data_IF_661468282797
#
_entry.id   IF_661468282797
#
_cell.length_a   1.000
_cell.length_b   1.000
_cell.length_c   1.000
_cell.angle_alpha   90.00
_cell.angle_beta   90.00
_cell.angle_gamma   90.00
#
_symmetry.space_group_name_H-M   'P 1'
#
loop_
_entity.id
_entity.type
_entity.pdbx_description
1 polymer ?
#
# COMPACT_ATOMS: atom_id res chain seq x y z
N UNK A 1 -7.21 -20.08 18.33
CA UNK A 1 -6.79 -20.36 17.43
C UNK A 1 -7.62 -19.45 15.69
N UNK A 2 -9.19 -19.94 15.71
CA UNK A 2 -9.75 -19.59 14.62
C UNK A 2 -10.29 -17.83 14.51
N UNK A 3 -10.66 -17.52 15.72
CA UNK A 3 -11.18 -16.38 16.07
C UNK A 3 -10.15 -15.29 15.79
N UNK A 4 -8.61 -15.41 16.10
CA UNK A 4 -7.78 -14.44 15.92
C UNK A 4 -7.21 -14.25 14.20
N UNK A 5 -7.33 -15.95 13.56
CA UNK A 5 -7.14 -15.81 12.09
C UNK A 5 -7.95 -14.93 11.36
N UNK A 6 -9.39 -15.32 11.54
CA UNK A 6 -10.46 -14.17 11.17
C UNK A 6 -10.33 -12.59 11.53
N UNK A 7 -10.06 -12.47 12.36
CA UNK A 7 -9.59 -10.96 12.84
C UNK A 7 -8.46 -10.41 12.02
N UNK A 8 -6.99 -11.35 12.24
CA UNK A 8 -6.21 -10.73 11.61
C UNK A 8 -6.04 -10.73 9.60
N UNK A 9 -6.77 -11.67 9.28
CA UNK A 9 -7.29 -12.09 7.59
C UNK A 9 -8.43 -11.48 7.00
N UNK A 10 -9.23 -10.85 8.25
CA UNK A 10 -10.50 -10.28 7.27
C UNK A 10 -11.16 -9.47 8.10
N UNK A 11 -11.10 -8.82 9.65
CA UNK A 11 -11.58 -7.72 10.81
C UNK A 11 -10.56 -6.67 10.07
N UNK A 12 -9.88 -7.13 10.79
CA UNK A 12 -8.91 -5.98 10.91
C UNK A 12 -8.60 -5.12 9.68
N UNK A 13 -8.35 -6.00 8.93
CA UNK A 13 -7.50 -5.31 7.29
C UNK A 13 -9.03 -4.35 6.60
N UNK A 14 -10.17 -4.96 6.88
CA UNK A 14 -11.45 -4.29 6.04
C UNK A 14 -11.41 -2.73 7.44
N UNK A 15 -11.33 -2.57 9.07
CA UNK A 15 -11.66 -2.01 9.19
C UNK A 15 -10.54 -0.26 9.16
N UNK A 16 -8.91 -1.34 9.17
CA UNK A 16 -8.07 -0.56 8.69
C UNK A 16 -8.22 0.39 7.44
N UNK A 17 -8.62 -0.37 6.07
CA UNK A 17 -9.06 0.42 5.03
C UNK A 17 -9.98 1.72 5.19
N UNK A 18 -10.97 1.78 5.92
CA UNK A 18 -11.55 2.50 6.12
C UNK A 18 -11.04 3.60 6.99
N UNK A 19 -10.28 3.14 7.96
CA UNK A 19 -9.38 4.29 8.88
C UNK A 19 -8.55 4.85 7.53
N UNK A 20 -7.98 4.07 7.21
CA UNK A 20 -6.73 4.92 5.99
C UNK A 20 -7.20 5.79 4.91
N UNK A 21 -8.49 5.54 4.65
CA UNK A 21 -9.44 6.29 3.96
C UNK A 21 -9.73 7.72 4.51
N UNK A 22 -10.18 7.67 5.36
CA UNK A 22 -10.54 8.85 6.70
C UNK A 22 -9.68 9.50 6.72
N UNK A 23 -8.44 9.23 7.16
CA UNK A 23 -7.60 9.99 7.33
C UNK A 23 -6.55 10.83 6.99
N UNK A 24 -6.37 10.04 5.58
CA UNK A 24 -6.15 10.50 3.98
C UNK A 24 -6.70 11.68 3.70
N UNK A 25 -7.90 11.55 3.76
CA UNK A 25 -8.81 12.50 3.41
C UNK A 25 -8.67 13.63 4.28
N UNK A 26 -8.94 13.21 5.95
CA UNK A 26 -8.54 14.45 6.84
C UNK A 26 -7.26 15.25 6.39
N UNK A 27 -6.48 14.33 6.49
CA UNK A 27 -4.98 15.35 6.05
C UNK A 27 -4.70 16.10 4.62
N UNK A 28 -5.62 15.46 3.49
CA UNK A 28 -5.58 16.39 2.69
C UNK A 28 -6.65 17.91 2.98
N UNK A 29 -7.79 17.43 3.79
CA UNK A 29 -8.13 18.71 3.98
C UNK A 29 -7.49 19.87 5.06
N UNK A 30 -6.81 18.73 5.98
CA UNK A 30 -5.74 20.53 6.74
C UNK A 30 -4.63 20.76 6.44
N UNK A 31 -4.32 19.79 4.70
CA UNK A 31 -3.16 20.24 4.36
C UNK A 31 -3.20 21.82 3.99
N UNK A 32 -2.11 22.45 4.43
CA UNK A 32 -1.91 23.69 3.94
C UNK A 32 -1.92 24.47 2.21
N UNK A 33 -1.32 24.10 1.72
CA UNK A 33 -1.03 24.62 0.60
C UNK A 33 0.41 23.81 0.02
N UNK A 34 0.51 24.21 -1.43
CA UNK A 34 2.08 24.28 -1.78
C UNK A 34 2.40 22.83 -2.31
N UNK A 35 2.46 23.05 -3.97
CA UNK A 35 3.24 22.03 -4.49
C UNK A 35 4.62 21.84 -4.74
N UNK A 36 5.25 21.00 -5.49
CA UNK A 36 6.57 20.89 -6.28
C UNK A 36 6.71 21.90 -7.00
N UNK A 37 6.07 22.20 -8.02
CA UNK A 37 6.17 24.00 -8.61
C UNK A 37 6.05 24.82 -8.65
N UNK A 38 4.60 25.12 -7.43
CA UNK A 38 4.18 26.24 -7.37
C UNK A 38 3.87 26.04 -5.54
N UNK A 39 4.44 26.96 -4.97
CA UNK A 39 4.42 26.87 -3.47
C UNK A 39 3.43 27.90 -2.69
N UNK A 40 3.18 28.67 -3.82
CA UNK A 40 2.10 29.84 -3.74
C UNK A 40 0.43 28.92 -3.41
N UNK A 41 0.21 28.07 -4.30
CA UNK A 41 -0.69 27.34 -4.00
C UNK A 41 -1.65 26.84 -2.96
N UNK A 42 -2.80 27.22 -2.49
CA UNK A 42 -3.81 27.25 -1.38
C UNK A 42 -4.33 25.45 -1.35
N UNK A 43 -4.08 24.81 -0.51
CA UNK A 43 -4.61 23.52 -0.20
C UNK A 43 -4.13 22.51 -0.86
N UNK A 44 -4.71 21.02 -0.73
CA UNK A 44 -4.36 20.12 -1.40
C UNK A 44 -4.40 19.78 -2.73
N UNK A 45 -3.53 19.92 -3.96
CA UNK A 45 -4.20 19.55 -5.46
C UNK A 45 -3.67 18.28 -5.66
N UNK A 46 -5.00 17.59 -6.12
CA UNK A 46 -4.98 16.73 -6.14
C UNK A 46 -4.19 15.56 -7.35
N UNK A 47 -4.52 16.51 -8.42
CA UNK A 47 -3.36 16.41 -9.71
C UNK A 47 -2.09 16.39 -9.13
N UNK A 48 -1.48 17.07 -8.69
CA UNK A 48 0.09 18.03 -8.29
C UNK A 48 0.73 17.94 -7.04
N UNK A 49 -0.11 17.57 -6.05
CA UNK A 49 0.66 16.94 -4.86
C UNK A 49 0.94 15.23 -4.56
N UNK A 50 1.76 14.67 -4.26
CA UNK A 50 1.72 13.29 -4.18
C UNK A 50 1.32 13.32 -2.88
N UNK A 51 0.63 12.12 -2.78
CA UNK A 51 0.24 11.56 -1.65
C UNK A 51 0.72 11.73 -0.39
N UNK A 52 2.33 11.43 -0.62
CA UNK A 52 3.18 11.48 0.10
C UNK A 52 3.81 13.14 1.07
N UNK A 53 3.23 13.85 0.21
CA UNK A 53 3.21 15.54 0.28
C UNK A 53 2.60 15.55 1.63
N UNK A 54 1.32 15.05 2.30
CA UNK A 54 0.35 15.31 3.52
C UNK A 54 1.37 14.55 4.50
N UNK A 55 2.74 14.20 4.39
CA UNK A 55 3.28 13.47 5.30
C UNK A 55 4.80 14.52 5.52
N UNK A 56 4.84 15.74 5.03
CA UNK A 56 6.06 17.01 5.27
C UNK A 56 6.01 17.50 6.64
N UNK A 57 6.53 17.68 7.14
CA UNK A 57 6.13 18.36 8.34
C UNK A 57 6.20 20.11 7.87
N UNK A 58 7.22 20.83 7.20
CA UNK A 58 6.42 21.84 6.13
C UNK A 58 6.40 21.39 4.80
N UNK A 59 5.40 22.15 4.52
CA UNK A 59 5.20 22.30 3.10
C UNK A 59 5.79 23.23 1.82
N UNK A 60 5.96 22.85 0.76
CA UNK A 60 6.88 23.75 -0.48
C UNK A 60 7.29 25.33 -0.01
N UNK A 61 6.33 25.76 0.55
CA UNK A 61 6.25 27.17 1.22
C UNK A 61 6.70 27.97 2.69
N UNK A 62 7.08 26.65 3.73
CA UNK A 62 7.69 26.44 4.68
C UNK A 62 6.67 26.65 5.83
N UNK A 63 5.21 26.97 4.97
CA UNK A 63 4.59 26.62 6.35
C UNK A 63 4.29 25.32 7.29
N UNK A 64 3.90 25.22 8.31
CA UNK A 64 4.01 24.22 9.34
C UNK A 64 2.92 23.11 8.42
N UNK A 65 3.05 21.82 8.53
CA UNK A 65 2.13 21.09 8.40
C UNK A 65 1.66 20.32 9.32
N UNK A 66 1.74 20.26 10.83
CA UNK A 66 1.58 19.45 11.57
C UNK A 66 -0.06 18.47 11.75
N UNK A 67 -0.88 19.27 11.19
CA UNK A 67 -2.30 18.17 11.53
C UNK A 67 -2.50 17.01 10.48
N UNK A 68 -1.49 17.32 9.15
CA UNK A 68 -1.82 16.71 8.07
C UNK A 68 -0.57 16.08 7.82
N UNK A 69 0.75 15.89 8.44
CA UNK A 69 1.59 14.54 8.67
C UNK A 69 1.42 13.91 9.47
N UNK A 70 0.81 14.10 11.15
CA UNK A 70 0.94 13.26 12.05
C UNK A 70 -0.59 12.23 11.40
N UNK A 71 -0.99 12.63 10.76
CA UNK A 71 -2.84 12.35 10.48
C UNK A 71 -2.00 11.46 8.88
N UNK A 72 -1.17 11.37 8.15
CA UNK A 72 -0.70 10.66 7.33
C UNK A 72 0.45 9.95 7.36
N UNK A 73 1.29 9.99 8.93
CA UNK A 73 2.55 9.29 9.41
C UNK A 73 1.65 8.28 10.20
N UNK A 74 0.59 8.50 10.69
CA UNK A 74 -0.32 7.08 11.57
C UNK A 74 -0.69 6.36 10.64
N UNK A 75 -2.09 6.67 9.83
CA UNK A 75 -2.55 6.03 8.53
C UNK A 75 -1.51 5.18 8.04
N UNK A 76 -0.38 5.50 7.35
CA UNK A 76 0.69 4.71 6.88
C UNK A 76 1.55 3.57 8.23
N UNK A 77 1.94 4.12 9.22
CA UNK A 77 2.16 3.43 10.75
C UNK A 77 1.50 2.04 10.72
N UNK A 78 -0.31 2.31 10.86
CA UNK A 78 -1.01 1.67 11.16
C UNK A 78 -1.43 0.57 10.65
N UNK A 79 -1.02 0.65 8.99
CA UNK A 79 -2.06 0.21 7.74
C UNK A 79 0.04 -0.61 7.32
N UNK A 80 0.96 -0.62 7.55
CA UNK A 80 1.89 -1.13 7.66
C UNK A 80 2.49 -2.56 8.57
N UNK A 81 1.88 -2.09 9.64
CA UNK A 81 1.41 -3.12 11.21
C UNK A 81 0.56 -4.07 10.66
N UNK A 82 -0.82 -3.46 10.50
CA UNK A 82 -1.73 -4.30 9.57
C UNK A 82 -1.33 -5.41 8.82
N UNK A 83 -0.49 -4.81 8.19
CA UNK A 83 0.07 -5.96 7.04
C UNK A 83 1.41 -6.92 7.29
N UNK A 84 2.00 -6.21 8.32
CA UNK A 84 2.98 -7.38 8.97
C UNK A 84 1.96 -8.53 9.47
N UNK A 85 0.66 -8.09 9.88
CA UNK A 85 0.41 -9.14 10.88
C UNK A 85 -0.47 -10.00 9.79
N UNK A 86 -1.09 -9.55 8.41
CA UNK A 86 -1.90 -10.11 7.59
C UNK A 86 -0.96 -11.53 7.00
N UNK A 87 0.06 -10.82 6.63
CA UNK A 87 1.29 -11.53 6.06
C UNK A 87 1.83 -12.47 6.90
N UNK A 88 2.22 -12.00 8.21
CA UNK A 88 2.86 -13.03 8.92
C UNK A 88 1.47 -14.40 9.34
N UNK A 89 -0.31 -13.92 8.97
CA UNK A 89 -1.01 -15.37 9.41
C UNK A 89 -1.48 -15.88 8.37
N UNK A 90 -1.33 -15.27 6.76
CA UNK A 90 -1.76 -15.63 5.42
C UNK A 90 -1.25 -17.47 5.28
N UNK A 91 0.05 -17.79 5.21
CA UNK A 91 0.26 -19.22 4.97
C UNK A 91 -0.34 -19.82 5.61
N UNK A 92 -0.82 -19.75 6.84
CA UNK A 92 -1.61 -20.87 7.50
C UNK A 92 -2.88 -21.54 6.93
N UNK A 93 -3.30 -20.41 5.94
CA UNK A 93 -4.47 -21.03 5.04
C UNK A 93 -3.58 -22.18 4.10
N UNK A 94 -2.92 -22.30 4.08
CA UNK A 94 -2.37 -22.84 2.79
C UNK A 94 -0.91 -23.94 3.52
N UNK A 95 -1.19 -24.43 4.31
CA UNK A 95 -0.29 -25.63 4.83
C UNK A 95 -0.48 -26.56 4.57
N UNK A 96 -1.17 -27.24 3.59
CA UNK A 96 -1.55 -28.74 3.63
C UNK A 96 -0.80 -29.58 1.95
N UNK A 97 -0.32 -28.28 1.24
CA UNK A 97 0.87 -28.65 0.33
C UNK A 97 1.83 -27.98 0.74
N UNK A 98 3.05 -28.75 0.86
CA UNK A 98 4.14 -28.53 1.14
C UNK A 98 5.11 -27.12 -0.12
N UNK A 99 4.47 -27.39 -1.11
CA UNK A 99 5.46 -26.23 -2.41
C UNK A 99 4.22 -25.34 -1.75
N UNK A 100 2.85 -25.31 -1.83
CA UNK A 100 2.39 -24.39 -2.04
C UNK A 100 2.41 -23.57 -0.65
N UNK A 101 2.63 -24.03 0.43
CA UNK A 101 3.12 -23.66 1.61
C UNK A 101 4.34 -22.88 1.65
N UNK A 102 5.76 -23.56 1.28
CA UNK A 102 6.76 -22.67 1.01
C UNK A 102 6.81 -21.47 0.15
N UNK A 103 5.82 -21.56 -0.97
CA UNK A 103 6.00 -20.25 -2.00
C UNK A 103 5.05 -19.49 -0.93
N UNK A 104 4.02 -19.40 -0.07
CA UNK A 104 3.39 -18.86 0.53
C UNK A 104 3.80 -17.97 1.18
N UNK A 105 4.93 -18.72 2.69
CA UNK A 105 5.87 -18.13 3.16
C UNK A 105 6.49 -17.07 2.21
N UNK A 106 7.12 -17.26 1.14
CA UNK A 106 8.08 -16.13 0.09
C UNK A 106 7.27 -14.82 0.16
N UNK A 107 6.11 -15.67 -0.03
CA UNK A 107 5.21 -14.34 -0.51
C UNK A 107 4.45 -13.28 0.50
N UNK A 108 4.84 -14.13 1.75
CA UNK A 108 4.39 -13.18 3.04
C UNK A 108 6.03 -12.80 3.74
N UNK A 109 6.83 -13.18 3.32
CA UNK A 109 8.20 -12.25 3.98
C UNK A 109 8.41 -11.23 3.03
N UNK A 110 7.68 -10.81 1.39
CA UNK A 110 7.86 -10.12 0.66
C UNK A 110 6.59 -9.03 0.89
N UNK A 111 5.32 -9.92 1.67
CA UNK A 111 4.55 -8.70 2.50
C UNK A 111 4.75 -8.32 3.60
N UNK A 112 5.55 -8.82 4.22
CA UNK A 112 5.51 -8.05 5.57
C UNK A 112 6.56 -7.12 5.36
N UNK A 113 7.62 -7.61 4.56
CA UNK A 113 9.09 -5.79 4.19
C UNK A 113 8.02 -5.08 3.70
N UNK A 114 7.24 -5.43 2.68
CA UNK A 114 6.45 -4.28 2.06
C UNK A 114 5.70 -3.63 3.50
N UNK A 115 5.15 -3.78 3.95
CA UNK A 115 4.37 -3.39 5.49
C UNK A 115 5.46 -2.61 6.17
N UNK A 116 6.34 -3.06 6.82
CA UNK A 116 7.82 -2.40 7.27
C UNK A 116 7.67 -0.75 6.44
N UNK A 117 8.24 -1.12 4.93
CA UNK A 117 8.28 -0.26 4.22
C UNK A 117 7.33 0.68 3.90
N UNK A 118 5.98 0.60 4.07
CA UNK A 118 4.74 1.33 4.03
C UNK A 118 5.28 2.06 5.30
N UNK A 119 5.18 1.73 6.87
CA UNK A 119 5.73 2.15 8.05
C UNK A 119 6.79 3.07 7.61
N UNK A 120 7.74 2.84 7.13
CA UNK A 120 8.94 3.91 6.85
C UNK A 120 8.39 5.06 6.08
N UNK A 121 7.93 5.02 4.82
CA UNK A 121 7.59 6.16 4.30
C UNK A 121 6.78 6.91 5.17
N UNK A 122 5.42 6.45 5.88
CA UNK A 122 4.95 7.53 6.44
C UNK A 122 5.95 7.93 8.01
N UNK A 123 6.72 7.29 8.29
CA UNK A 123 7.36 7.67 9.05
C UNK A 123 9.09 9.05 9.12
N UNK A 124 8.98 9.12 7.74
CA UNK A 124 10.15 9.63 6.93
C UNK A 124 9.65 10.68 6.12
N UNK A 125 9.76 12.28 6.84
CA UNK A 125 9.30 13.14 6.44
C UNK A 125 10.10 13.56 4.87
N UNK A 126 9.17 13.74 3.75
CA UNK A 126 10.62 13.98 2.49
C UNK A 126 10.88 15.15 2.25
N UNK A 127 10.68 16.43 3.40
CA UNK A 127 11.20 17.49 3.64
C UNK A 127 12.38 17.29 4.37
N UNK A 128 12.34 16.51 5.61
CA UNK A 128 13.40 16.37 6.10
C UNK A 128 14.14 15.13 6.36
N UNK A 129 13.63 13.92 5.15
CA UNK A 129 14.72 12.94 4.88
C UNK A 129 14.65 12.49 3.41
N UNK A 130 14.36 12.95 2.71
CA UNK A 130 14.25 12.57 1.42
C UNK A 130 14.41 11.59 0.85
N UNK A 131 15.85 11.32 1.12
CA UNK A 131 16.71 9.60 0.58
C UNK A 131 16.16 8.63 1.59
N UNK A 132 16.09 8.47 2.47
CA UNK A 132 15.03 7.55 3.50
C UNK A 132 13.84 7.18 3.16
N UNK A 133 13.00 8.52 2.56
CA UNK A 133 11.75 8.70 2.17
C UNK A 133 11.50 7.91 0.83
N UNK A 134 12.11 8.45 0.32
CA UNK A 134 12.33 7.81 -1.51
C UNK A 134 12.54 6.48 -1.42
N UNK A 135 13.96 6.20 -0.30
CA UNK A 135 14.33 4.64 -0.37
C UNK A 135 13.14 3.82 0.20
N UNK A 136 12.29 4.42 1.10
CA UNK A 136 11.46 3.30 1.96
C UNK A 136 9.87 3.56 0.26
N UNK A 137 9.73 4.37 0.18
CA UNK A 137 8.46 4.69 -0.92
C UNK A 137 8.50 3.58 -2.15
N UNK A 138 9.59 3.49 -2.74
CA UNK A 138 9.99 3.06 -3.80
C UNK A 138 10.34 1.57 -3.73
N UNK A 139 10.78 1.18 -2.64
CA UNK A 139 11.27 -0.71 -2.13
C UNK A 139 9.79 -1.33 -1.72
N UNK A 140 8.75 -0.91 -0.97
CA UNK A 140 7.73 -1.06 -0.99
C UNK A 140 7.14 -1.98 -1.72
N UNK A 141 6.67 -0.66 -3.06
CA UNK A 141 6.15 -1.90 -3.88
C UNK A 141 7.14 -2.82 -4.76
N UNK A 142 8.51 -2.86 -4.68
CA UNK A 142 9.04 -4.24 -5.10
C UNK A 142 8.88 -5.04 -4.09
N UNK A 143 8.62 -5.03 -2.52
CA UNK A 143 8.23 -6.54 -2.04
C UNK A 143 7.08 -6.73 -1.94
N UNK A 144 6.15 -5.96 -2.58
CA UNK A 144 4.93 -6.05 -3.26
C UNK A 144 4.65 -6.84 -4.26
N UNK A 145 5.15 -6.34 -4.82
CA UNK A 145 5.55 -7.36 -6.14
C UNK A 145 6.24 -8.79 -5.79
N UNK A 146 6.47 -8.85 -5.13
CA UNK A 146 7.19 -10.25 -4.72
C UNK A 146 6.29 -10.84 -4.34
N UNK A 147 5.14 -10.43 -3.39
CA UNK A 147 4.23 -10.85 -2.56
C UNK A 147 3.05 -11.20 -3.70
N UNK A 148 2.42 -10.30 -4.23
CA UNK A 148 1.85 -10.29 -5.36
C UNK A 148 1.69 -11.38 -6.32
N UNK A 149 3.22 -11.86 -7.04
CA UNK A 149 3.54 -12.87 -7.95
C UNK A 149 3.15 -13.79 -6.94
N UNK A 150 3.85 -14.51 -5.85
CA UNK A 150 3.67 -15.47 -5.14
C UNK A 150 2.54 -15.81 -4.97
N UNK A 151 1.30 -15.07 -4.32
CA UNK A 151 -0.08 -15.36 -4.14
C UNK A 151 -0.97 -15.54 -5.41
N UNK A 152 -0.47 -15.04 -6.04
CA UNK A 152 -0.86 -15.17 -8.22
C UNK A 152 -0.67 -16.69 -8.09
N UNK A 153 0.42 -17.25 -7.74
CA UNK A 153 0.67 -18.64 -8.08
C UNK A 153 -0.20 -19.01 -7.29
N UNK A 154 -0.06 -19.27 -5.65
CA UNK A 154 -0.49 -19.68 -4.65
C UNK A 154 -2.12 -20.22 -4.94
N UNK A 155 -2.84 -18.64 -5.55
CA UNK A 155 -4.33 -18.98 -5.52
C UNK A 155 -4.56 -19.99 -6.83
N UNK A 156 -3.87 -19.88 -7.74
CA UNK A 156 -4.29 -20.59 -8.83
C UNK A 156 -3.98 -22.18 -8.57
N UNK A 157 -3.35 -22.62 -7.82
CA UNK A 157 -2.49 -23.89 -7.46
C UNK A 157 -3.41 -24.24 -6.44
N UNK A 158 -4.10 -24.07 -5.90
CA UNK A 158 -4.79 -24.31 -4.52
C UNK A 158 -6.25 -24.54 -4.60
N UNK A 159 -6.77 -25.62 -3.97
CA UNK A 159 -8.42 -25.40 -3.72
C UNK A 159 -9.03 -24.77 -3.09
N UNK A 160 -8.11 -24.28 -1.79
CA UNK A 160 -8.74 -23.54 -0.87
C UNK A 160 -9.24 -21.70 -1.02
N UNK A 161 -8.70 -21.64 -2.30
CA UNK A 161 -9.79 -20.42 -2.66
C UNK A 161 -10.04 -20.45 -4.38
N UNK A 162 -11.05 -19.43 -5.00
CA UNK A 162 -11.48 -19.43 -6.55
C UNK A 162 -11.03 -18.75 -7.25
N UNK A 163 -10.56 -19.86 -8.18
CA UNK A 163 -9.59 -18.68 -9.33
C UNK A 163 -9.79 -17.25 -9.66
N UNK A 164 -10.61 -16.47 -9.37
CA UNK A 164 -11.17 -15.20 -9.64
C UNK A 164 -10.04 -14.34 -8.66
N UNK A 165 -9.80 -15.29 -6.93
CA UNK A 165 -9.04 -14.29 -6.69
C UNK A 165 -7.27 -14.51 -6.86
N UNK A 166 -7.18 -15.49 -7.35
CA UNK A 166 -5.82 -15.44 -8.56
C UNK A 166 -5.87 -14.63 -9.78
N UNK A 167 -6.85 -14.47 -10.53
CA UNK A 167 -6.95 -13.84 -11.19
C UNK A 167 -6.76 -11.96 -10.90
N UNK A 168 -7.52 -11.53 -9.55
CA UNK A 168 -7.46 -10.61 -9.27
C UNK A 168 -5.40 -10.28 -8.57
N UNK A 169 -5.21 -11.04 -7.96
CA UNK A 169 -4.00 -11.02 -7.56
C UNK A 169 -3.00 -11.12 -8.77
N UNK A 170 -3.09 -11.66 -9.99
CA UNK A 170 -2.45 -11.58 -11.07
C UNK A 170 -2.65 -10.03 -11.76
N UNK A 171 -3.04 -9.24 -11.64
CA UNK A 171 -4.06 -7.82 -12.41
C UNK A 171 -2.95 -7.19 -10.96
N UNK A 172 -3.30 -7.37 -9.89
CA UNK A 172 -2.49 -6.39 -8.93
C UNK A 172 -1.25 -6.60 -9.42
N UNK A 173 -0.37 -7.68 -9.29
CA UNK A 173 0.94 -8.21 -9.87
C UNK A 173 1.36 -6.84 -10.95
N UNK A 174 0.69 -7.06 -11.96
CA UNK A 174 1.10 -6.61 -13.25
C UNK A 174 0.58 -4.69 -13.29
N UNK A 175 -0.14 -4.20 -12.09
CA UNK A 175 -0.12 -2.79 -12.21
C UNK A 175 0.86 -2.28 -10.97
N UNK A 176 1.09 -3.44 -10.07
CA UNK A 176 2.20 -3.01 -9.37
C UNK A 176 3.87 -2.91 -10.25
N UNK A 177 3.83 -3.69 -11.24
CA UNK A 177 5.04 -3.75 -11.85
C UNK A 177 4.45 -2.52 -13.08
N UNK A 178 4.04 -2.42 -13.71
CA UNK A 178 3.65 -0.72 -14.26
C UNK A 178 3.62 0.37 -13.63
N UNK A 179 3.50 0.17 -12.52
CA UNK A 179 3.97 1.50 -11.39
C UNK A 179 5.47 1.63 -11.19
N UNK A 180 5.95 0.26 -10.81
CA UNK A 180 7.39 0.16 -10.91
C UNK A 180 7.91 0.87 -12.26
N UNK A 181 7.88 0.23 -13.28
CA UNK A 181 8.32 0.94 -14.81
C UNK A 181 7.95 2.30 -14.58
N UNK A 182 7.04 3.15 -14.32
CA UNK A 182 6.70 4.69 -14.05
C UNK A 182 7.91 5.07 -13.47
N UNK A 183 8.12 4.72 -12.13
CA UNK A 183 9.20 5.12 -11.27
C UNK A 183 10.40 5.30 -12.37
N UNK A 184 10.72 4.41 -12.54
CA UNK A 184 12.12 3.69 -13.46
C UNK A 184 12.57 4.45 -14.71
N UNK A 185 11.42 4.26 -15.25
CA UNK A 185 11.66 4.69 -16.41
C UNK A 185 10.66 6.08 -17.36
N UNK A 186 9.47 6.51 -16.41
CA UNK A 186 8.66 7.37 -16.70
C UNK A 186 9.97 8.77 -16.82
N UNK A 187 8.81 9.74 -17.19
CA UNK A 187 9.53 11.07 -16.89
C UNK A 187 9.65 11.96 -15.42
N UNK A 188 10.71 12.52 -15.42
CA UNK A 188 11.37 13.00 -14.42
C UNK A 188 10.43 14.51 -13.53
N UNK A 189 9.71 14.37 -12.52
CA UNK A 189 8.77 15.58 -11.82
C UNK A 189 9.70 17.30 -12.16
N UNK A 190 10.87 17.12 -12.55
CA UNK A 190 11.32 18.50 -12.59
C UNK A 190 11.38 18.81 -14.09
N UNK A 191 11.04 17.89 -15.31
CA UNK A 191 11.08 18.19 -16.33
C UNK A 191 9.70 19.25 -16.59
N UNK A 192 8.27 18.86 -16.30
CA UNK A 192 7.96 19.66 -16.62
C UNK A 192 6.29 19.02 -15.77
N UNK A 193 5.24 20.36 -15.87
CA UNK A 193 4.37 19.94 -15.24
C UNK A 193 3.52 18.98 -15.42
N UNK A 194 3.19 18.13 -17.12
CA UNK A 194 2.55 17.05 -17.69
C UNK A 194 3.34 15.88 -16.57
N UNK A 195 4.93 15.89 -16.55
CA UNK A 195 5.80 14.88 -15.77
C UNK A 195 5.20 14.80 -14.80
N UNK A 196 5.09 15.97 -13.90
CA UNK A 196 4.76 16.09 -12.50
C UNK A 196 3.67 15.34 -12.43
N UNK A 197 2.20 15.40 -13.04
CA UNK A 197 1.22 15.10 -13.40
C UNK A 197 1.26 13.58 -13.35
N UNK A 198 1.58 12.95 -14.24
CA UNK A 198 2.18 11.81 -14.83
C UNK A 198 2.24 10.72 -13.18
N UNK A 199 3.33 11.18 -12.69
CA UNK A 199 4.02 10.60 -11.64
C UNK A 199 2.98 10.66 -10.16
N UNK A 200 2.31 11.39 -9.81
CA UNK A 200 1.50 11.92 -9.07
C UNK A 200 0.19 11.64 -8.79
N UNK A 201 -0.38 10.92 -10.38
CA UNK A 201 -1.41 10.42 -10.81
C UNK A 201 -1.45 8.43 -11.24
N UNK A 202 -0.20 8.33 -11.53
CA UNK A 202 0.18 7.04 -11.24
C UNK A 202 0.12 6.29 -9.77
N UNK A 203 1.19 7.67 -8.53
CA UNK A 203 1.00 7.02 -6.91
C UNK A 203 -0.61 6.86 -6.82
N UNK A 204 -1.39 7.68 -6.77
CA UNK A 204 -2.83 7.66 -6.56
C UNK A 204 -3.26 6.34 -7.21
N UNK A 205 -3.15 6.30 -8.57
CA UNK A 205 -3.84 4.51 -8.55
C UNK A 205 -3.52 3.48 -8.20
N UNK A 206 -2.31 3.73 -7.91
CA UNK A 206 -1.57 2.30 -7.62
C UNK A 206 -2.33 2.10 -6.02
N UNK A 207 -1.97 3.14 -5.31
CA UNK A 207 -2.33 2.97 -3.78
C UNK A 207 -4.25 2.70 -3.99
N UNK A 208 -4.66 2.98 -4.91
CA UNK A 208 -6.46 2.87 -5.19
C UNK A 208 -6.16 1.64 -4.97
N UNK A 209 -5.47 0.65 -6.38
CA UNK A 209 -5.31 -0.67 -6.40
C UNK A 209 -5.07 -1.26 -5.13
N UNK A 210 -4.01 -0.90 -4.74
CA UNK A 210 -3.96 -1.32 -3.28
C UNK A 210 -4.94 -1.97 -2.31
N UNK A 211 -5.85 -0.86 -2.22
CA UNK A 211 -7.34 -0.75 -1.11
C UNK A 211 -8.12 -1.40 -1.77
N UNK A 212 -8.25 -1.70 -2.96
CA UNK A 212 -9.52 -2.77 -3.80
C UNK A 212 -8.62 -4.18 -3.27
N UNK A 213 -7.48 -4.35 -3.61
CA UNK A 213 -6.74 -5.17 -3.66
C UNK A 213 -6.75 -6.09 -2.39
N UNK A 214 -6.67 -5.74 -1.10
CA UNK A 214 -6.85 -5.63 -0.43
C UNK A 214 -8.40 -6.26 0.35
N UNK A 215 -9.62 -5.63 0.11
CA UNK A 215 -10.74 -5.44 -0.14
C UNK A 215 -11.37 -7.11 -0.26
N UNK A 216 -10.95 -6.89 -1.89
CA UNK A 216 -10.99 -8.50 -2.44
C UNK A 216 -10.58 -9.08 -1.84
N UNK A 217 -9.47 -9.75 -1.23
CA UNK A 217 -8.27 -10.68 -0.84
C UNK A 217 -9.40 -10.94 0.59
N UNK A 218 -9.76 -10.11 1.34
CA UNK A 218 -10.57 -10.32 2.46
C UNK A 218 -11.88 -10.86 2.52
N UNK A 219 -12.69 -11.13 1.18
CA UNK A 219 -13.54 -11.72 0.53
C UNK A 219 -13.11 -13.43 0.59
N UNK A 220 -12.11 -13.61 0.09
CA UNK A 220 -11.46 -14.54 -0.33
C UNK A 220 -11.08 -14.94 0.92
N UNK A 221 -10.20 -14.53 1.68
CA UNK A 221 -10.02 -15.43 3.26
C UNK A 221 -10.90 -15.33 3.95
N UNK A 222 -11.90 -15.01 3.53
CA UNK A 222 -13.35 -15.71 4.62
C UNK A 222 -13.62 -16.69 4.18
N UNK A 223 -14.27 -16.68 3.04
CA UNK A 223 -14.85 -18.26 2.07
C UNK A 223 -13.62 -19.04 2.38
N UNK A 224 -12.43 -18.90 2.37
CA UNK A 224 -11.35 -19.73 2.72
C UNK A 224 -11.52 -20.56 4.10
N UNK A 225 -11.95 -19.31 5.11
CA UNK A 225 -11.74 -19.97 6.80
C UNK A 225 -13.62 -20.37 6.75
N UNK A 226 -14.28 -20.03 5.90
CA UNK A 226 -15.58 -20.84 6.04
C UNK A 226 -15.32 -22.29 5.70
N UNK A 227 -14.98 -22.81 4.60
CA UNK A 227 -14.85 -24.04 3.65
C UNK A 227 -14.31 -25.14 4.71
N UNK A 228 -13.62 -24.84 5.28
CA UNK A 228 -12.41 -25.53 6.17
C UNK A 228 -13.59 -25.88 7.59
N UNK A 229 -15.14 -25.80 7.47
CA UNK A 229 -15.67 -26.00 8.73
C UNK A 229 -15.42 -25.43 9.74
N UNK A 230 -15.20 -23.74 10.07
CA UNK A 230 -15.04 -23.24 10.88
C UNK A 230 -15.97 -22.03 10.39
#
# INVERSE_FOLDING_TARGET
MIHSKRLMLVTIPRWNLGVFILLVFLAMFFYPGGTYRDGTTEGYIFSQNFLSDLGRWAVYNGQENYFSSVLFSFAFAATGLVFCFFFWTLPSLYSKERNIYLVSMIGSAGGILGGIFIMGSGLTPGDLMLDPHVFFSNWCFRFFLIAAVCYTFVFFRTDTMHTIYGMGYGLFAFLIAVYIGIIEFGPSIEESLSALKIQVVSQKLICLTFILAVAFQTYGNEEALGKRGI
#
